data_IF_709496872796
#
_entry.id   IF_709496872796
#
_cell.length_a   1.000
_cell.length_b   1.000
_cell.length_c   1.000
_cell.angle_alpha   90.00
_cell.angle_beta   90.00
_cell.angle_gamma   90.00
#
_symmetry.space_group_name_H-M   'P 1'
#
loop_
_entity.id
_entity.type
_entity.pdbx_description
1 polymer ?
#
# COMPACT_ATOMS: atom_id res chain seq x y z
N UNK A 1 6.85 -21.25 2.45
CA UNK A 1 7.81 -20.61 2.85
C UNK A 1 7.88 -19.40 3.54
N UNK A 2 7.89 -18.71 5.32
CA UNK A 2 7.58 -17.46 4.91
C UNK A 2 8.93 -17.03 4.64
N UNK A 3 9.12 -16.04 3.80
CA UNK A 3 10.40 -15.24 3.58
C UNK A 3 10.25 -14.03 3.86
N UNK A 4 11.25 -13.36 5.02
CA UNK A 4 11.29 -12.15 4.94
C UNK A 4 12.32 -10.92 3.94
N UNK A 5 12.18 -11.65 3.26
CA UNK A 5 12.54 -10.78 1.79
C UNK A 5 11.61 -10.64 0.99
N UNK A 6 11.39 -9.45 -0.30
CA UNK A 6 10.64 -9.63 -1.42
C UNK A 6 11.20 -10.65 -2.06
N UNK A 7 9.42 -10.95 -2.79
CA UNK A 7 10.10 -12.28 -3.75
C UNK A 7 9.80 -11.58 -5.51
N UNK A 8 10.64 -11.70 -5.92
CA UNK A 8 10.28 -11.83 -7.49
C UNK A 8 10.07 -12.71 -8.55
N UNK A 9 8.99 -12.52 -8.84
CA UNK A 9 8.67 -13.83 -10.12
C UNK A 9 9.19 -13.42 -11.33
N UNK A 10 9.77 -14.84 -11.93
CA UNK A 10 10.29 -13.98 -13.58
C UNK A 10 9.16 -15.15 -14.43
N UNK A 11 8.34 -14.46 -14.70
CA UNK A 11 7.47 -15.10 -15.55
C UNK A 11 7.74 -15.55 -17.32
N UNK A 12 8.45 -16.54 -17.98
CA UNK A 12 8.36 -16.33 -19.24
C UNK A 12 7.10 -17.24 -19.69
N UNK A 13 5.93 -15.82 -20.36
CA UNK A 13 4.95 -16.41 -21.09
C UNK A 13 5.34 -15.77 -23.10
N UNK A 14 4.07 -17.17 -23.48
CA UNK A 14 4.01 -16.64 -24.63
C UNK A 14 2.68 -15.67 -25.31
N UNK A 15 2.66 -14.77 -25.96
CA UNK A 15 1.78 -13.60 -25.99
C UNK A 15 0.89 -13.91 -26.34
N UNK A 16 -0.68 -13.77 -26.51
CA UNK A 16 -1.78 -14.42 -27.08
C UNK A 16 -1.66 -15.79 -26.80
N UNK A 17 -1.32 -16.48 -25.27
CA UNK A 17 -1.29 -17.94 -25.42
C UNK A 17 -2.87 -18.44 -25.76
N UNK A 18 -3.07 -19.67 -26.33
CA UNK A 18 -4.52 -20.23 -26.76
C UNK A 18 -4.66 -19.67 -27.87
N UNK A 19 -4.11 -18.17 -28.45
CA UNK A 19 -4.98 -17.92 -29.76
C UNK A 19 -4.81 -18.72 -31.14
N UNK A 20 -3.93 -19.65 -30.79
CA UNK A 20 -2.70 -20.02 -32.36
C UNK A 20 -3.45 -19.17 -33.47
N UNK A 21 -3.28 -19.56 -34.07
CA UNK A 21 -3.24 -18.81 -35.60
C UNK A 21 -3.77 -17.77 -35.73
N UNK A 22 -4.48 -17.36 -34.36
CA UNK A 22 -5.06 -16.03 -34.49
C UNK A 22 -4.20 -15.22 -34.03
N UNK A 23 -2.99 -15.08 -33.92
CA UNK A 23 -1.95 -14.07 -33.30
C UNK A 23 -1.09 -14.74 -31.96
N UNK A 24 -1.05 -16.43 -31.79
CA UNK A 24 0.15 -17.07 -30.83
C UNK A 24 1.44 -16.97 -31.44
N UNK A 25 1.79 -16.20 -30.44
CA UNK A 25 3.86 -15.78 -30.72
C UNK A 25 3.80 -14.60 -31.27
N UNK A 26 2.88 -13.76 -32.23
CA UNK A 26 2.82 -13.06 -33.11
C UNK A 26 2.77 -11.93 -32.39
N UNK A 27 3.37 -10.62 -32.80
CA UNK A 27 3.40 -9.42 -32.60
C UNK A 27 2.33 -8.92 -32.95
N UNK A 28 1.39 -9.24 -33.82
CA UNK A 28 -0.11 -8.88 -34.39
C UNK A 28 -1.08 -8.80 -33.03
N UNK A 29 -0.86 -10.08 -32.26
CA UNK A 29 -1.47 -9.99 -31.17
C UNK A 29 -1.83 -8.51 -30.06
N UNK A 30 -0.76 -8.16 -30.28
CA UNK A 30 -0.83 -6.08 -29.68
C UNK A 30 -2.28 -5.58 -29.97
N UNK A 31 -2.18 -5.74 -31.54
CA UNK A 31 -3.08 -5.01 -32.20
C UNK A 31 -5.01 -5.58 -32.00
N UNK A 32 -4.87 -7.36 -31.91
CA UNK A 32 -5.63 -7.85 -32.14
C UNK A 32 -7.14 -7.63 -31.38
N UNK A 33 -7.88 -7.01 -31.63
CA UNK A 33 -9.34 -6.61 -31.16
C UNK A 33 -10.18 -7.31 -30.92
N UNK A 34 -10.55 -8.04 -32.15
CA UNK A 34 -11.54 -9.28 -31.70
C UNK A 34 -10.84 -10.79 -32.76
N UNK A 35 -11.58 -11.96 -31.79
CA UNK A 35 -11.29 -13.34 -32.42
C UNK A 35 -12.68 -13.35 -33.44
N UNK A 36 -12.15 -14.01 -34.67
CA UNK A 36 -13.44 -14.60 -35.45
C UNK A 36 -14.12 -15.96 -34.79
N UNK A 37 -15.23 -16.13 -35.24
CA UNK A 37 -16.13 -17.28 -34.91
C UNK A 37 -14.56 -18.61 -34.94
N UNK A 38 -14.22 -18.88 -35.99
CA UNK A 38 -13.38 -20.39 -35.89
C UNK A 38 -12.06 -20.18 -34.95
N UNK A 39 -11.57 -18.89 -34.64
CA UNK A 39 -10.46 -18.59 -33.69
C UNK A 39 -11.12 -18.63 -32.35
N UNK A 40 -12.17 -18.44 -32.36
CA UNK A 40 -12.96 -18.46 -31.02
C UNK A 40 -12.97 -19.98 -30.52
N UNK A 41 -13.78 -20.54 -31.10
CA UNK A 41 -13.78 -22.45 -31.37
C UNK A 41 -12.38 -23.18 -31.39
N UNK A 42 -11.30 -22.52 -31.83
CA UNK A 42 -10.06 -23.25 -31.78
C UNK A 42 -10.17 -22.92 -29.98
N UNK A 43 -10.05 -21.71 -29.60
CA UNK A 43 -9.65 -21.31 -28.56
C UNK A 43 -10.43 -22.13 -27.11
N UNK A 44 -11.61 -22.64 -27.46
CA UNK A 44 -12.73 -23.40 -26.34
C UNK A 44 -12.93 -24.51 -26.34
N UNK A 45 -12.07 -25.41 -27.72
CA UNK A 45 -11.73 -26.45 -27.74
C UNK A 45 -10.58 -27.25 -27.33
N UNK A 46 -9.32 -26.06 -27.19
CA UNK A 46 -8.07 -26.01 -27.06
C UNK A 46 -7.81 -26.63 -25.16
N UNK A 47 -9.41 -25.08 -24.52
CA UNK A 47 -9.40 -25.20 -23.27
C UNK A 47 -10.56 -26.12 -22.59
N UNK A 48 -10.40 -26.78 -23.38
CA UNK A 48 -12.48 -27.67 -22.84
C UNK A 48 -13.18 -26.56 -22.28
N UNK A 49 -13.75 -25.51 -22.85
CA UNK A 49 -14.54 -24.55 -22.53
C UNK A 49 -16.09 -24.80 -22.75
N UNK A 50 -16.53 -25.63 -21.88
CA UNK A 50 -18.26 -25.81 -21.92
C UNK A 50 -19.65 -24.79 -22.54
N UNK A 51 -18.62 -24.13 -23.73
CA UNK A 51 -19.44 -23.19 -24.47
C UNK A 51 -20.30 -23.95 -25.48
N UNK A 52 -21.39 -23.81 -25.93
CA UNK A 52 -21.84 -24.83 -27.01
C UNK A 52 -21.87 -23.84 -28.65
N UNK A 53 -21.23 -24.34 -29.69
CA UNK A 53 -21.38 -23.53 -31.09
C UNK A 53 -22.02 -22.20 -31.11
N UNK A 54 -23.62 -22.69 -31.13
CA UNK A 54 -24.44 -21.59 -30.98
C UNK A 54 -24.49 -20.00 -29.55
N UNK A 55 -23.52 -20.39 -28.49
CA UNK A 55 -23.41 -19.76 -27.71
C UNK A 55 -22.01 -19.13 -27.94
N UNK A 56 -21.10 -19.49 -28.51
CA UNK A 56 -20.12 -19.12 -29.13
C UNK A 56 -20.02 -17.83 -29.25
N UNK A 57 -20.60 -17.62 -30.43
CA UNK A 57 -20.64 -15.98 -31.07
C UNK A 57 -20.76 -15.03 -29.99
N UNK A 58 -21.56 -14.94 -28.83
CA UNK A 58 -22.19 -13.79 -27.90
C UNK A 58 -21.01 -13.77 -26.99
N UNK A 59 -19.88 -14.77 -26.79
CA UNK A 59 -18.91 -14.94 -25.83
C UNK A 59 -19.01 -14.87 -24.44
N UNK A 60 -19.93 -15.63 -24.19
CA UNK A 60 -20.93 -15.85 -22.71
C UNK A 60 -19.71 -15.59 -21.20
N UNK A 61 -20.28 -15.29 -20.60
CA UNK A 61 -19.57 -15.50 -19.37
C UNK A 61 -19.44 -16.58 -19.00
N UNK A 62 -18.40 -17.91 -19.00
CA UNK A 62 -18.43 -19.00 -18.46
C UNK A 62 -18.06 -18.75 -16.64
N UNK A 63 -18.92 -19.61 -15.91
CA UNK A 63 -18.80 -19.45 -14.71
C UNK A 63 -18.63 -21.05 -14.40
N UNK A 64 -17.32 -21.33 -13.96
CA UNK A 64 -17.18 -22.85 -13.36
C UNK A 64 -18.69 -23.40 -12.23
N UNK A 65 -18.80 -24.69 -12.31
CA UNK A 65 -19.64 -25.02 -11.45
C UNK A 65 -19.31 -24.96 -9.99
N UNK A 66 -19.64 -24.81 -8.80
CA UNK A 66 -19.49 -23.75 -7.65
C UNK A 66 -18.47 -25.48 -6.70
N UNK A 67 -18.81 -26.83 -7.52
CA UNK A 67 -18.42 -27.99 -6.51
C UNK A 67 -17.59 -28.62 -7.92
N UNK A 68 -17.34 -28.16 -8.49
CA UNK A 68 -15.67 -27.92 -9.84
C UNK A 68 -14.79 -28.41 -9.31
N UNK A 69 -13.62 -29.07 -9.22
CA UNK A 69 -12.45 -28.96 -8.73
C UNK A 69 -11.60 -28.20 -8.47
N UNK A 70 -11.70 -27.00 -9.97
CA UNK A 70 -11.24 -25.98 -9.63
C UNK A 70 -11.62 -25.16 -8.95
N UNK A 71 -12.76 -24.92 -8.64
CA UNK A 71 -13.93 -24.18 -7.49
C UNK A 71 -12.98 -24.20 -6.17
N UNK A 72 -13.20 -25.78 -6.36
CA UNK A 72 -12.85 -26.31 -4.82
C UNK A 72 -11.23 -26.14 -4.66
N UNK A 73 -10.58 -26.07 -5.20
CA UNK A 73 -9.03 -25.95 -5.25
C UNK A 73 -8.91 -24.38 -5.33
N UNK A 74 -9.21 -23.98 -5.77
CA UNK A 74 -9.63 -22.12 -5.58
C UNK A 74 -10.06 -21.46 -4.17
N UNK A 75 -11.20 -22.35 -3.81
CA UNK A 75 -11.75 -21.74 -2.57
C UNK A 75 -11.18 -22.01 -1.29
N UNK A 76 -10.37 -23.22 -1.50
CA UNK A 76 -9.28 -23.94 -0.43
C UNK A 76 -7.91 -23.35 -0.69
N UNK A 77 -7.57 -22.63 -1.35
CA UNK A 77 -6.26 -21.88 -1.10
C UNK A 77 -6.87 -20.45 -0.92
N UNK A 78 -8.16 -19.77 -1.27
CA UNK A 78 -8.42 -18.46 -0.32
C UNK A 78 -8.44 -18.92 0.94
N UNK A 79 -9.44 -19.76 1.37
CA UNK A 79 -9.45 -20.46 2.86
C UNK A 79 -8.58 -20.19 3.78
N UNK A 80 -7.21 -20.80 3.16
CA UNK A 80 -6.22 -20.93 4.28
C UNK A 80 -5.59 -19.63 4.11
N UNK A 81 -5.72 -18.62 3.32
CA UNK A 81 -5.23 -17.25 3.34
C UNK A 81 -6.07 -16.49 4.08
N UNK A 82 -6.70 -16.80 5.06
CA UNK A 82 -7.97 -16.20 6.01
C UNK A 82 -9.15 -15.64 4.97
N UNK A 83 -9.36 -15.83 3.70
CA UNK A 83 -10.86 -15.44 3.19
C UNK A 83 -10.87 -14.94 1.96
N UNK A 84 -11.90 -14.29 1.59
CA UNK A 84 -11.67 -13.41 0.30
C UNK A 84 -11.02 -11.96 0.56
N UNK A 85 -10.51 -11.78 -0.29
CA UNK A 85 -9.15 -10.09 -0.30
C UNK A 85 -10.38 -9.03 -0.70
N UNK A 86 -10.55 -7.88 -0.33
CA UNK A 86 -9.92 -7.51 1.18
C UNK A 86 -10.81 -8.12 2.39
N UNK A 87 -10.70 -8.76 2.87
CA UNK A 87 -11.18 -9.32 4.37
C UNK A 87 -11.17 -8.10 5.53
N UNK A 88 -11.90 -6.96 5.48
CA UNK A 88 -11.82 -5.72 6.44
C UNK A 88 -12.39 -6.01 7.89
N UNK A 89 -11.85 -6.06 8.64
CA UNK A 89 -12.35 -5.63 10.16
C UNK A 89 -13.18 -4.22 9.89
N UNK A 90 -14.11 -3.87 10.41
CA UNK A 90 -15.05 -2.15 11.33
C UNK A 90 -14.61 -2.50 12.62
N UNK A 91 -14.03 -3.30 12.85
CA UNK A 91 -13.78 -3.07 14.88
C UNK A 91 -12.27 -3.24 14.93
N UNK A 92 -11.99 -2.11 15.86
CA UNK A 92 -11.02 -1.94 16.50
C UNK A 92 -10.75 -1.50 18.08
N UNK A 93 -10.01 -1.94 18.72
CA UNK A 93 -9.83 -1.50 19.99
C UNK A 93 -9.77 0.18 20.05
N UNK A 94 -10.92 0.56 21.42
CA UNK A 94 -11.16 2.13 21.12
C UNK A 94 -9.72 2.40 21.83
N UNK A 95 -8.95 3.40 21.68
CA UNK A 95 -7.89 4.55 22.25
C UNK A 95 -8.63 5.88 22.19
N UNK A 96 -8.08 5.44 24.30
CA UNK A 96 -8.10 6.74 24.83
C UNK A 96 -7.95 8.53 23.94
N UNK A 97 -8.56 9.08 23.94
CA UNK A 97 -8.78 10.60 23.30
C UNK A 97 -7.91 11.10 24.55
N UNK A 98 -6.74 12.28 23.96
CA UNK A 98 -5.84 12.53 25.40
C UNK A 98 -7.12 14.42 25.57
N UNK A 99 -6.48 14.42 26.93
CA UNK A 99 -7.35 15.17 27.80
C UNK A 99 -7.02 16.48 26.67
N UNK A 100 -8.09 17.85 26.82
CA UNK A 100 -7.61 19.16 26.20
C UNK A 100 -7.01 19.49 26.95
N UNK A 101 -5.97 19.57 28.10
CA UNK A 101 -5.38 19.90 28.94
C UNK A 101 -3.64 19.73 28.24
N UNK A 102 -3.51 18.27 27.52
CA UNK A 102 -2.66 18.11 26.63
C UNK A 102 -2.10 19.07 25.83
N UNK A 103 -3.30 19.44 25.12
CA UNK A 103 -3.20 20.81 24.09
C UNK A 103 -3.38 22.68 24.69
N UNK A 104 -3.45 22.51 26.10
CA UNK A 104 -3.37 23.91 26.43
C UNK A 104 -2.87 25.44 25.70
N UNK A 105 -1.56 25.03 26.12
CA UNK A 105 -0.28 25.87 24.96
C UNK A 105 -0.88 26.07 23.83
N UNK A 106 -1.49 25.40 22.90
CA UNK A 106 -1.84 25.68 21.55
C UNK A 106 -3.57 26.31 21.66
N UNK A 107 -4.37 25.96 22.47
CA UNK A 107 -5.31 26.88 22.90
C UNK A 107 -5.49 27.68 23.57
N UNK A 108 -4.12 28.39 24.06
CA UNK A 108 -4.41 29.77 24.43
C UNK A 108 -3.99 30.93 23.20
N UNK A 109 -4.02 32.35 23.25
CA UNK A 109 -3.83 32.72 22.57
C UNK A 109 -2.45 33.25 22.27
N UNK A 110 -2.04 33.39 20.55
CA UNK A 110 -0.43 33.49 20.84
C UNK A 110 0.26 34.61 20.95
N UNK A 111 -1.05 35.49 21.60
CA UNK A 111 -0.31 37.11 22.10
C UNK A 111 -0.12 38.08 20.73
N UNK A 112 0.97 38.34 20.62
CA UNK A 112 1.37 39.52 19.59
C UNK A 112 2.15 38.96 18.65
N UNK A 113 2.28 37.45 18.64
CA UNK A 113 3.01 36.91 17.78
C UNK A 113 2.55 35.82 17.10
N UNK A 114 3.07 36.35 15.43
CA UNK A 114 2.00 35.77 14.64
C UNK A 114 2.68 34.14 14.50
N UNK A 115 2.05 33.21 14.06
CA UNK A 115 2.25 31.89 13.71
C UNK A 115 1.46 31.57 12.65
N UNK A 116 2.14 30.56 12.00
CA UNK A 116 1.61 30.00 10.92
C UNK A 116 0.31 28.78 10.95
N UNK A 117 -0.61 28.22 10.63
CA UNK A 117 -1.21 26.76 11.07
C UNK A 117 -0.09 26.15 10.57
N UNK A 118 0.69 25.73 9.93
CA UNK A 118 1.37 24.84 9.91
C UNK A 118 2.21 24.46 10.85
N UNK A 119 2.78 25.48 11.71
CA UNK A 119 3.71 25.69 12.80
C UNK A 119 2.87 25.16 14.33
N UNK A 120 1.43 25.54 13.80
CA UNK A 120 0.43 25.26 15.03
C UNK A 120 0.44 23.62 15.09
N UNK A 121 -0.42 23.33 13.47
CA UNK A 121 -0.53 22.24 13.82
C UNK A 121 0.99 21.04 14.06
N UNK A 122 2.36 21.38 13.90
CA UNK A 122 3.13 20.95 14.10
C UNK A 122 3.38 21.09 15.99
N UNK A 123 2.91 22.33 16.47
CA UNK A 123 3.08 22.06 18.23
C UNK A 123 2.26 21.07 18.38
N UNK A 124 0.93 21.18 17.79
CA UNK A 124 0.07 20.19 18.04
C UNK A 124 0.41 18.62 18.10
N UNK A 125 0.83 17.83 16.97
CA UNK A 125 1.35 16.79 16.57
C UNK A 125 2.73 16.90 17.53
N UNK A 126 3.46 17.77 17.74
CA UNK A 126 4.93 16.98 19.17
C UNK A 126 4.06 17.51 20.49
N UNK A 127 2.80 17.40 20.63
CA UNK A 127 2.00 17.50 22.17
C UNK A 127 1.76 16.36 21.83
N UNK A 128 1.20 15.49 20.69
CA UNK A 128 0.04 14.29 20.55
C UNK A 128 1.29 13.32 20.55
N UNK A 129 2.56 12.99 20.14
CA UNK A 129 3.92 11.95 19.77
C UNK A 129 4.26 12.04 21.40
N UNK A 130 3.91 13.07 22.48
CA UNK A 130 4.65 12.66 24.04
C UNK A 130 3.33 11.68 24.74
N UNK A 131 2.28 11.59 23.80
CA UNK A 131 1.24 11.29 24.78
C UNK A 131 1.76 9.57 24.81
N UNK A 132 2.01 8.82 26.08
CA UNK A 132 1.89 7.95 26.69
C UNK A 132 1.05 6.43 25.49
N UNK A 133 0.33 6.67 25.45
CA UNK A 133 -0.56 5.14 24.20
C UNK A 133 -0.65 5.87 23.00
N UNK A 134 -1.03 6.81 22.51
CA UNK A 134 -1.59 7.22 21.34
C UNK A 134 -0.07 8.02 20.73
N UNK A 135 1.07 8.44 21.35
CA UNK A 135 2.49 8.70 20.92
C UNK A 135 3.08 7.66 19.77
N UNK A 136 3.29 6.44 20.15
CA UNK A 136 3.90 5.22 19.32
C UNK A 136 2.93 4.77 18.27
N UNK A 137 1.41 4.94 18.39
CA UNK A 137 0.76 5.03 16.84
C UNK A 137 0.05 6.08 16.40
N UNK A 138 1.23 7.28 16.66
CA UNK A 138 1.11 8.51 15.11
C UNK A 138 2.34 8.12 14.74
N UNK A 139 2.14 8.36 13.29
CA UNK A 139 3.76 8.24 12.08
C UNK A 139 3.18 8.96 11.45
N UNK A 140 4.41 10.00 11.76
CA UNK A 140 4.35 11.13 10.46
C UNK A 140 5.33 10.66 9.12
N UNK A 141 4.35 10.63 8.66
CA UNK A 141 4.65 10.06 6.46
C UNK A 141 5.06 11.62 6.35
N UNK A 142 6.25 12.05 5.37
CA UNK A 142 6.70 13.46 4.73
C UNK A 142 7.18 12.39 3.41
N UNK A 143 7.04 13.68 2.19
CA UNK A 143 7.51 13.63 1.71
C UNK A 143 8.48 14.64 1.07
N UNK A 144 9.28 14.10 1.47
CA UNK A 144 10.93 15.23 1.52
C UNK A 144 10.92 16.50 2.24
N UNK A 145 9.22 17.03 2.84
CA UNK A 145 9.12 18.30 3.14
C UNK A 145 9.35 18.33 4.86
N UNK A 146 9.69 17.86 5.46
CA UNK A 146 9.58 18.47 6.98
C UNK A 146 10.61 19.23 7.59
N UNK A 147 11.52 19.57 7.03
CA UNK A 147 12.26 21.03 7.13
C UNK A 147 11.53 22.38 6.81
N UNK A 148 10.90 22.44 5.43
CA UNK A 148 10.23 23.09 5.45
C UNK A 148 8.91 23.63 6.08
N UNK A 149 8.58 22.00 6.52
CA UNK A 149 7.21 22.59 7.57
C UNK A 149 7.68 22.99 8.95
N UNK A 150 8.99 22.89 9.10
CA UNK A 150 9.43 23.20 10.66
C UNK A 150 9.60 21.79 11.51
N UNK A 151 9.31 20.86 11.19
CA UNK A 151 9.47 19.07 11.69
C UNK A 151 10.84 18.85 11.45
N UNK A 152 12.48 19.51 11.46
CA UNK A 152 13.31 18.94 11.53
C UNK A 152 13.55 18.56 13.03
N UNK A 153 13.17 19.56 13.64
CA UNK A 153 13.39 18.80 15.36
C UNK A 153 12.74 17.76 15.98
N UNK A 154 11.84 17.03 15.19
CA UNK A 154 11.04 15.95 15.48
C UNK A 154 12.51 14.77 14.68
N UNK A 155 13.07 15.35 14.12
CA UNK A 155 14.15 13.84 13.74
C UNK A 155 14.76 13.73 14.63
N UNK A 156 15.12 14.51 15.60
CA UNK A 156 15.80 13.86 17.23
C UNK A 156 15.36 13.30 18.11
N UNK A 157 13.85 13.69 17.91
CA UNK A 157 13.11 13.11 19.32
C UNK A 157 12.55 11.56 18.61
N UNK A 158 12.21 11.22 17.30
CA UNK A 158 11.49 10.48 16.78
C UNK A 158 12.20 9.12 16.03
N UNK A 159 13.19 10.16 15.18
CA UNK A 159 14.62 9.70 14.51
C UNK A 159 13.12 8.92 12.99
N UNK A 160 14.04 8.74 11.80
CA UNK A 160 13.74 8.50 10.54
C UNK A 160 13.38 6.96 10.56
N UNK A 161 12.73 6.32 10.02
CA UNK A 161 12.70 4.79 9.75
C UNK A 161 12.98 4.48 8.92
N UNK A 162 14.11 3.11 9.25
CA UNK A 162 14.89 2.62 8.06
C UNK A 162 15.33 1.15 8.61
N UNK A 163 14.64 0.12 8.20
CA UNK A 163 14.96 -0.93 7.93
C UNK A 163 16.22 -1.80 8.11
N UNK A 164 17.13 -1.14 7.58
CA UNK A 164 18.56 -1.48 8.40
C UNK A 164 19.88 -0.49 8.88
N UNK A 165 19.11 0.78 9.19
CA UNK A 165 19.17 2.07 9.78
C UNK A 165 20.37 2.85 9.00
N UNK A 166 21.07 3.57 9.11
CA UNK A 166 22.14 4.74 8.94
C UNK A 166 22.98 3.86 8.29
N UNK A 167 23.52 3.72 7.24
CA UNK A 167 24.68 2.91 6.66
C UNK A 167 25.82 3.64 5.88
N UNK A 168 25.31 5.04 6.26
CA UNK A 168 26.42 6.88 5.76
C UNK A 168 26.52 8.03 7.03
N UNK A 169 27.79 8.49 6.37
CA UNK A 169 27.10 9.71 7.66
C UNK A 169 26.88 10.61 6.35
N UNK A 170 25.66 11.69 7.30
CA UNK A 170 24.99 12.71 6.39
C UNK A 170 26.43 13.39 5.62
N UNK A 171 26.01 13.83 4.59
CA UNK A 171 27.03 14.88 3.90
C UNK A 171 26.80 16.65 4.63
N UNK A 172 26.56 16.79 5.35
CA UNK A 172 25.78 17.84 6.31
C UNK A 172 26.01 17.31 8.10
N UNK A 173 26.47 16.35 8.36
CA UNK A 173 26.77 15.99 9.44
C UNK A 173 27.98 17.02 10.39
N UNK A 174 27.27 17.41 11.57
CA UNK A 174 28.38 17.98 12.17
C UNK A 174 27.74 19.89 12.30
N UNK A 175 26.62 19.82 10.84
CA UNK A 175 25.85 21.10 10.64
C UNK A 175 24.76 21.36 12.11
N UNK A 176 23.80 22.17 11.53
CA UNK A 176 22.43 22.65 12.63
C UNK A 176 21.76 21.34 12.56
N UNK A 177 21.75 20.72 11.77
CA UNK A 177 20.34 19.67 11.41
C UNK A 177 20.71 18.32 12.20
N UNK A 178 19.58 17.99 12.15
CA UNK A 178 20.12 16.46 12.79
C UNK A 178 19.24 15.50 12.12
N UNK A 179 20.03 14.81 11.79
CA UNK A 179 19.84 13.89 10.72
C UNK A 179 19.65 12.34 11.31
N UNK A 180 19.11 11.37 11.22
CA UNK A 180 19.22 10.42 11.95
C UNK A 180 18.31 9.03 11.50
N UNK A 181 18.72 8.15 10.77
CA UNK A 181 17.73 6.86 10.19
C UNK A 181 18.23 5.79 11.19
N UNK A 182 17.24 5.37 11.82
CA UNK A 182 17.08 4.00 12.88
C UNK A 182 16.19 3.00 12.48
N UNK A 183 16.04 1.65 12.92
CA UNK A 183 15.34 0.79 13.20
C UNK A 183 13.98 1.30 13.86
N UNK A 184 13.62 2.02 14.62
CA UNK A 184 12.64 2.51 15.71
C UNK A 184 12.39 3.81 15.26
N UNK A 185 12.99 4.28 14.08
CA UNK A 185 12.35 5.10 13.34
C UNK A 185 10.67 5.30 13.27
N UNK A 186 10.29 6.69 13.78
CA UNK A 186 8.61 6.75 13.95
C UNK A 186 8.27 7.46 12.47
N UNK A 187 9.13 8.34 12.06
CA UNK A 187 8.67 9.42 11.00
C UNK A 187 8.99 8.18 9.60
N UNK A 188 8.37 8.09 9.02
CA UNK A 188 8.32 7.29 7.57
C UNK A 188 8.96 8.94 6.04
N UNK A 189 9.76 8.66 5.93
CA UNK A 189 10.57 9.60 4.67
C UNK A 189 10.52 8.90 3.48
N UNK A 190 9.40 9.37 2.73
CA UNK A 190 9.37 8.79 1.42
C UNK A 190 9.86 9.66 0.16
N UNK A 191 10.45 10.67 0.04
CA UNK A 191 11.49 10.87 -0.84
C UNK A 191 10.30 12.22 -1.13
N UNK A 192 10.88 12.94 -2.86
CA UNK A 192 9.86 13.39 -3.24
C UNK A 192 8.44 12.47 -3.88
N UNK A 193 7.81 12.08 -3.20
CA UNK A 193 7.25 11.41 -3.94
C UNK A 193 5.49 11.59 -3.35
N UNK A 194 5.10 12.24 -3.24
CA UNK A 194 3.78 12.60 -2.67
C UNK A 194 2.37 11.52 -2.99
N UNK A 195 2.73 10.61 -4.27
CA UNK A 195 1.83 9.84 -4.55
C UNK A 195 2.36 8.48 -3.30
N UNK A 196 3.52 8.30 -3.13
CA UNK A 196 4.29 7.52 -2.65
C UNK A 196 3.73 7.60 -0.67
N UNK A 197 3.95 8.83 -0.43
CA UNK A 197 3.80 9.34 0.62
C UNK A 197 2.17 9.23 0.89
N UNK A 198 1.05 9.08 -0.30
CA UNK A 198 -0.16 8.92 0.18
C UNK A 198 -0.54 7.59 0.49
N UNK A 199 0.31 6.69 -0.60
CA UNK A 199 -0.23 5.05 -0.57
C UNK A 199 0.31 4.63 1.06
N UNK A 200 1.33 5.30 1.57
CA UNK A 200 1.77 4.82 2.52
C UNK A 200 1.09 5.35 3.89
N UNK A 201 0.19 6.60 3.94
CA UNK A 201 -0.86 6.83 4.53
C UNK A 201 -1.53 5.91 4.50
N UNK A 202 -2.36 5.61 3.13
CA UNK A 202 -3.36 4.24 3.57
C UNK A 202 -3.49 3.40 3.77
N UNK A 203 -2.01 2.62 3.48
CA UNK A 203 -1.83 1.40 4.46
C UNK A 203 -1.66 1.50 5.53
N UNK A 204 -1.34 2.90 6.39
CA UNK A 204 -0.99 2.79 7.74
C UNK A 204 -2.20 2.96 8.43
N UNK A 205 -3.13 3.71 7.15
CA UNK A 205 -4.61 4.31 8.30
C UNK A 205 -5.40 2.92 8.15
N UNK A 206 -5.36 2.05 6.84
CA UNK A 206 -6.03 0.52 6.54
C UNK A 206 -5.73 -0.56 7.72
N UNK A 207 -4.81 -0.68 8.02
CA UNK A 207 -4.17 -1.38 9.05
C UNK A 207 -4.52 -2.60 9.62
N UNK A 208 -5.25 -1.58 10.60
CA UNK A 208 -6.00 -2.24 12.27
C UNK A 208 -7.31 -2.90 11.03
N UNK A 209 -7.67 -2.93 9.79
CA UNK A 209 -8.60 -3.67 9.35
C UNK A 209 -8.31 -4.83 8.76
N UNK A 210 -7.21 -5.19 8.25
CA UNK A 210 -6.40 -6.16 7.81
C UNK A 210 -5.70 -6.79 8.34
N UNK A 211 -4.83 -6.39 9.82
CA UNK A 211 -3.77 -7.10 10.17
C UNK A 211 -4.03 -7.15 11.65
N UNK A 212 -3.48 -7.84 12.49
CA UNK A 212 -3.86 -8.21 13.71
C UNK A 212 -2.90 -7.63 14.62
#
# INVERSE_FOLDING_TARGET
EETTRPTVILARTVKGYGTSEAGEASNETHSLKKLDLASLKAFRDRFGIPVSDRELKDVPFYRPPADSPEMRYMKERRGELGGHIPARRAQSQSLPAPAKSAFASQLKSSGKREISTTMAFVRILSSLLKDKVLGERVVPIVPDEARTFGMEGMFRQLGIYSSVSQKYTPHDAGGSLYYKEDVSGQILEEGINEAGAFSAWLAAATSYSVSD
#
